data_IF_051791440826
#
_entry.id   IF_051791440826
#
_cell.length_a   1.000
_cell.length_b   1.000
_cell.length_c   1.000
_cell.angle_alpha   90.00
_cell.angle_beta   90.00
_cell.angle_gamma   90.00
#
_symmetry.space_group_name_H-M   'P 1'
#
loop_
_entity.id
_entity.type
_entity.pdbx_description
1 polymer ?
#
# COMPACT_ATOMS: atom_id res chain seq x y z
N UNK A 1 -23.44 3.00 37.65
CA UNK A 1 -23.27 2.12 36.07
C UNK A 1 -21.97 1.94 36.01
N UNK A 2 -21.30 0.74 35.95
CA UNK A 2 -20.18 0.84 35.23
C UNK A 2 -19.93 1.52 33.84
N UNK A 3 -18.55 1.70 33.48
CA UNK A 3 -18.16 1.94 32.49
C UNK A 3 -18.13 1.32 31.19
N UNK A 4 -18.73 0.97 29.99
CA UNK A 4 -18.69 0.29 28.89
C UNK A 4 -18.37 0.96 27.73
N UNK A 5 -17.94 0.12 26.83
CA UNK A 5 -17.49 0.42 25.06
C UNK A 5 -18.75 0.06 24.35
N UNK A 6 -19.19 0.67 23.58
CA UNK A 6 -20.41 0.95 22.39
C UNK A 6 -19.39 0.73 21.17
N UNK A 7 -19.49 -0.32 20.33
CA UNK A 7 -18.90 -0.62 19.28
C UNK A 7 -20.45 -0.69 17.86
N UNK A 8 -19.70 0.19 16.69
CA UNK A 8 -21.02 -0.34 15.83
C UNK A 8 -20.55 0.13 14.60
N UNK A 9 -20.33 -0.78 13.21
CA UNK A 9 -20.80 -2.39 13.62
C UNK A 9 -20.02 -3.11 14.24
N UNK A 10 -20.51 -4.07 14.84
CA UNK A 10 -19.45 -4.76 15.66
C UNK A 10 -18.77 -6.04 15.04
N UNK A 11 -18.88 -5.98 13.75
CA UNK A 11 -18.53 -6.93 12.82
C UNK A 11 -18.29 -6.30 11.59
N UNK A 12 -16.85 -5.71 10.93
CA UNK A 12 -16.70 -4.37 10.37
C UNK A 12 -15.27 -5.12 9.56
N UNK A 13 -15.27 -4.93 8.00
CA UNK A 13 -13.54 -5.23 7.47
C UNK A 13 -12.94 -3.80 7.90
N UNK A 14 -11.69 -3.79 7.39
CA UNK A 14 -10.71 -3.17 7.83
C UNK A 14 -10.75 -1.96 7.40
N UNK A 15 -11.62 -1.35 6.27
CA UNK A 15 -11.71 0.18 5.41
C UNK A 15 -13.05 0.58 6.41
N UNK A 16 -13.83 -0.07 6.69
CA UNK A 16 -15.35 -0.51 6.58
C UNK A 16 -15.23 1.03 8.23
N UNK A 17 -16.05 2.17 8.00
CA UNK A 17 -16.36 2.71 9.36
C UNK A 17 -16.76 1.92 10.78
N UNK A 18 -16.31 2.50 11.42
CA UNK A 18 -16.74 1.97 13.16
C UNK A 18 -16.81 3.15 14.37
N UNK A 19 -17.82 3.32 14.78
CA UNK A 19 -18.38 4.22 16.14
C UNK A 19 -17.93 3.63 17.24
N UNK A 20 -16.95 4.39 18.10
CA UNK A 20 -16.75 3.55 19.04
C UNK A 20 -17.02 5.08 20.48
N UNK A 21 -18.01 4.50 20.93
CA UNK A 21 -18.52 5.37 22.06
C UNK A 21 -18.43 4.80 23.29
N UNK A 22 -17.41 5.70 24.27
CA UNK A 22 -17.13 4.60 25.61
C UNK A 22 -18.29 5.72 26.56
N UNK A 23 -19.28 4.70 27.50
CA UNK A 23 -20.50 5.25 28.02
C UNK A 23 -20.36 4.91 29.84
N UNK A 24 -20.97 5.72 30.59
CA UNK A 24 -21.04 5.82 31.96
C UNK A 24 -19.94 6.13 32.36
N UNK A 25 -19.20 6.85 32.25
CA UNK A 25 -18.03 7.82 32.98
C UNK A 25 -18.28 8.38 33.69
N UNK A 26 -17.37 9.52 34.92
CA UNK A 26 -17.38 10.71 35.36
C UNK A 26 -17.73 11.86 35.16
N UNK A 27 -18.23 12.19 35.22
CA UNK A 27 -18.67 13.82 34.58
C UNK A 27 -17.30 14.46 34.33
N UNK A 28 -17.15 15.13 33.57
CA UNK A 28 -15.84 16.31 32.83
C UNK A 28 -14.50 15.62 33.58
N UNK A 29 -14.58 14.54 33.87
CA UNK A 29 -13.29 13.78 33.98
C UNK A 29 -12.70 13.04 32.83
N UNK A 30 -11.39 13.12 33.40
CA UNK A 30 -10.03 12.67 31.90
C UNK A 30 -9.47 11.37 32.04
N UNK A 31 -9.87 10.83 30.88
CA UNK A 31 -9.45 8.72 30.73
C UNK A 31 -8.29 8.51 29.51
N UNK A 32 -7.95 7.69 29.72
CA UNK A 32 -6.87 7.71 28.31
C UNK A 32 -7.89 6.04 27.91
N UNK A 33 -8.24 6.17 26.27
CA UNK A 33 -8.47 4.85 25.45
C UNK A 33 -7.28 4.38 24.68
N UNK A 34 -7.06 3.38 24.71
CA UNK A 34 -6.21 2.70 24.39
C UNK A 34 -6.39 1.54 23.18
N UNK A 35 -6.21 1.40 22.23
CA UNK A 35 -5.84 0.32 20.61
C UNK A 35 -5.02 -0.42 21.07
N UNK A 36 -4.59 -1.85 21.58
CA UNK A 36 -3.31 -2.46 21.16
C UNK A 36 -4.20 -3.49 20.35
N UNK A 37 -3.34 -3.75 19.39
CA UNK A 37 -3.19 -4.95 17.95
C UNK A 37 -1.90 -5.86 18.27
N UNK A 38 -2.37 -7.12 19.07
CA UNK A 38 -1.86 -7.83 19.08
C UNK A 38 -1.67 -8.79 17.92
N UNK A 39 -0.12 -8.88 17.16
CA UNK A 39 0.07 -9.81 16.04
C UNK A 39 1.47 -10.78 16.47
N UNK A 40 1.66 -11.93 15.26
CA UNK A 40 2.73 -12.22 15.67
C UNK A 40 4.05 -11.76 15.38
N UNK A 41 3.96 -10.55 15.42
CA UNK A 41 5.62 -10.07 15.13
C UNK A 41 5.54 -9.09 16.53
N UNK A 42 4.49 -8.94 17.03
CA UNK A 42 4.62 -8.20 18.28
C UNK A 42 3.15 -7.62 18.10
N UNK A 43 3.18 -6.44 19.49
CA UNK A 43 2.07 -5.33 19.65
C UNK A 43 2.65 -4.00 19.08
N UNK A 44 1.15 -3.80 18.96
CA UNK A 44 1.44 -2.39 18.11
C UNK A 44 0.64 -1.50 18.59
N UNK A 45 0.27 -0.39 18.95
CA UNK A 45 -0.36 0.67 20.24
C UNK A 45 -0.82 1.66 19.49
N UNK A 46 -1.80 2.58 20.38
CA UNK A 46 -2.06 3.73 19.44
C UNK A 46 -3.06 4.16 21.06
N UNK A 47 -3.60 5.70 21.21
CA UNK A 47 -4.04 6.02 22.15
C UNK A 47 -4.38 7.34 22.22
N UNK A 48 -5.88 7.75 22.83
CA UNK A 48 -5.96 9.14 23.12
C UNK A 48 -6.14 9.45 24.41
N UNK A 49 -6.10 10.52 24.87
CA UNK A 49 -6.53 11.33 25.99
C UNK A 49 -7.90 11.89 25.88
N UNK A 50 -8.74 11.73 26.81
CA UNK A 50 -10.49 12.30 26.46
C UNK A 50 -11.05 13.15 27.86
N UNK A 51 -11.51 13.77 27.76
CA UNK A 51 -12.66 14.10 28.57
C UNK A 51 -14.17 13.38 28.10
N UNK A 52 -14.73 13.45 29.18
CA UNK A 52 -15.82 12.83 29.22
C UNK A 52 -16.46 14.14 29.38
N UNK A 53 -17.85 13.97 28.25
CA UNK A 53 -18.65 15.14 27.96
C UNK A 53 -19.55 15.25 29.42
N UNK A 54 -20.66 16.30 29.02
CA UNK A 54 -21.91 16.72 30.44
C UNK A 54 -22.47 14.98 31.08
N UNK A 55 -22.75 14.20 30.15
CA UNK A 55 -23.46 13.09 30.17
C UNK A 55 -22.88 11.72 30.65
N UNK A 56 -21.47 12.17 30.69
CA UNK A 56 -20.59 11.00 31.40
C UNK A 56 -20.26 10.10 30.08
N UNK A 57 -19.54 10.72 28.76
CA UNK A 57 -19.75 9.60 27.59
C UNK A 57 -18.25 10.34 26.57
N UNK A 58 -17.72 9.42 26.15
CA UNK A 58 -16.55 10.06 25.58
C UNK A 58 -17.49 9.17 23.69
N UNK A 59 -17.44 9.77 22.81
CA UNK A 59 -17.93 9.72 21.56
C UNK A 59 -16.56 10.05 20.74
N UNK A 60 -15.90 8.85 19.49
CA UNK A 60 -14.73 9.35 19.18
C UNK A 60 -14.94 10.22 17.48
N UNK A 61 -16.20 10.11 17.50
CA UNK A 61 -16.12 10.58 16.22
C UNK A 61 -16.79 11.98 16.86
N UNK A 62 -16.86 12.68 17.48
CA UNK A 62 -17.31 13.74 18.08
C UNK A 62 -16.46 14.73 18.68
N UNK A 63 -15.15 14.41 19.25
CA UNK A 63 -14.35 14.78 20.38
C UNK A 63 -13.05 14.28 19.69
N UNK A 64 -12.47 15.57 19.97
CA UNK A 64 -10.49 15.18 20.13
C UNK A 64 -10.05 14.87 21.28
N UNK A 65 -8.90 13.97 20.70
CA UNK A 65 -8.09 13.80 21.91
C UNK A 65 -7.34 14.67 22.54
N UNK A 66 -7.22 15.16 23.78
CA UNK A 66 -6.17 16.17 24.44
C UNK A 66 -4.93 16.40 24.35
N UNK A 67 -4.64 15.17 24.05
CA UNK A 67 -3.33 14.06 23.55
C UNK A 67 -3.31 13.19 23.17
N UNK A 68 -2.30 12.95 22.58
CA UNK A 68 -2.32 11.00 21.86
C UNK A 68 -1.35 10.58 20.82
N UNK A 69 -1.67 9.71 20.19
CA UNK A 69 -1.15 9.36 19.09
C UNK A 69 -1.55 10.19 17.76
N UNK A 70 -2.59 10.63 17.63
CA UNK A 70 -3.62 11.47 17.25
C UNK A 70 -4.01 12.58 17.57
N UNK A 71 -3.97 13.51 16.33
CA UNK A 71 -4.83 15.04 16.98
C UNK A 71 -6.14 15.29 16.18
N UNK A 72 -7.01 16.38 16.70
CA UNK A 72 -8.53 16.46 15.86
C UNK A 72 -9.21 15.66 16.34
N UNK A 73 -10.73 15.90 15.31
CA UNK A 73 -11.75 14.62 15.71
C UNK A 73 -11.70 14.00 14.25
N UNK A 74 -11.59 12.29 15.24
CA UNK A 74 -10.72 11.49 13.90
C UNK A 74 -11.75 10.70 14.55
N UNK A 75 -12.15 9.70 14.34
CA UNK A 75 -13.79 8.37 14.95
C UNK A 75 -12.50 7.20 14.27
N UNK A 76 -11.18 7.10 13.13
CA UNK A 76 -10.62 6.62 12.80
C UNK A 76 -9.59 6.44 13.32
N UNK A 77 -9.11 7.80 14.25
CA UNK A 77 -7.72 8.24 15.01
C UNK A 77 -6.77 7.08 15.12
N UNK A 78 -7.50 6.09 16.52
CA UNK A 78 -6.34 5.10 16.82
C UNK A 78 -6.59 3.96 15.80
N UNK A 79 -6.86 3.58 14.79
CA UNK A 79 -6.39 2.61 13.93
C UNK A 79 -5.34 3.30 13.03
N UNK A 80 -5.36 4.63 12.36
CA UNK A 80 -4.90 5.17 11.98
C UNK A 80 -3.20 5.80 12.14
N UNK A 81 -3.26 5.31 13.51
CA UNK A 81 -1.79 6.10 14.73
C UNK A 81 -1.85 5.16 15.20
N UNK A 82 -1.34 3.76 14.54
CA UNK A 82 -0.96 2.75 15.50
C UNK A 82 0.34 2.51 15.14
N UNK A 83 1.28 2.66 16.55
CA UNK A 83 2.81 2.44 16.57
C UNK A 83 3.15 1.22 16.84
N UNK A 84 4.52 0.36 16.26
CA UNK A 84 5.36 -0.55 16.98
C UNK A 84 5.47 -0.08 18.23
N UNK A 85 5.26 -1.33 19.66
CA UNK A 85 6.01 -1.16 20.93
C UNK A 85 6.98 -1.43 20.68
N UNK A 86 7.99 -1.52 21.49
CA UNK A 86 9.69 -2.42 21.83
C UNK A 86 9.60 -3.88 21.42
N UNK A 87 8.44 -4.84 21.45
CA UNK A 87 8.31 -6.26 21.56
C UNK A 87 8.37 -6.56 19.77
N UNK A 88 7.79 -5.77 18.87
CA UNK A 88 7.81 -5.72 17.93
C UNK A 88 8.93 -6.11 16.66
N UNK A 89 9.27 -7.57 16.25
CA UNK A 89 10.29 -8.21 16.02
C UNK A 89 10.69 -7.11 14.06
N UNK A 90 11.98 -7.13 14.32
CA UNK A 90 12.31 -6.86 12.67
C UNK A 90 12.63 -7.63 11.57
N UNK A 91 11.72 -7.69 10.58
CA UNK A 91 11.70 -8.83 9.69
C UNK A 91 11.08 -10.55 9.91
N UNK A 92 10.68 -10.95 8.88
CA UNK A 92 10.44 -12.05 8.62
C UNK A 92 11.35 -12.57 7.30
N UNK A 93 12.20 -13.49 8.18
CA UNK A 93 12.78 -14.63 6.93
C UNK A 93 11.76 -15.93 6.25
N UNK A 94 11.51 -15.64 5.27
CA UNK A 94 10.32 -17.10 4.83
C UNK A 94 11.58 -17.25 3.30
N UNK A 95 12.18 -18.09 3.68
CA UNK A 95 12.84 -18.75 2.54
C UNK A 95 12.59 -19.96 2.28
N UNK A 96 11.88 -20.49 0.96
CA UNK A 96 11.85 -21.75 0.54
C UNK A 96 10.22 -22.00 -0.12
N UNK A 97 10.08 -20.71 -0.96
CA UNK A 97 8.76 -21.48 -1.68
C UNK A 97 8.90 -21.76 -3.29
N UNK A 98 7.89 -22.53 -3.22
CA UNK A 98 8.05 -22.98 -5.22
C UNK A 98 7.51 -22.10 -6.36
N UNK A 99 8.33 -22.59 -7.43
CA UNK A 99 8.40 -21.69 -8.29
C UNK A 99 7.36 -20.40 -8.72
N UNK A 100 5.96 -21.04 -8.51
CA UNK A 100 5.05 -20.12 -8.70
C UNK A 100 4.06 -20.41 -7.39
N UNK A 101 3.93 -19.03 -6.79
CA UNK A 101 3.00 -18.90 -5.61
C UNK A 101 2.20 -17.49 -5.16
N UNK A 102 0.80 -17.96 -5.32
CA UNK A 102 -0.18 -16.90 -5.28
C UNK A 102 -1.32 -17.29 -4.58
N UNK A 103 -1.97 -16.48 -3.91
CA UNK A 103 -3.18 -16.84 -3.35
C UNK A 103 -4.24 -16.32 -4.52
N UNK A 104 -5.58 -17.15 -4.55
CA UNK A 104 -6.57 -16.30 -5.36
C UNK A 104 -7.80 -16.04 -4.46
N UNK A 105 -8.22 -14.90 -4.30
CA UNK A 105 -9.22 -14.33 -3.35
C UNK A 105 -10.79 -14.34 -4.68
N UNK A 106 -11.50 -14.88 -4.54
CA UNK A 106 -12.69 -14.92 -5.22
C UNK A 106 -13.74 -14.36 -4.70
N UNK A 107 -14.74 -13.64 -4.85
CA UNK A 107 -16.01 -13.36 -4.53
C UNK A 107 -17.24 -14.48 -4.62
N UNK A 108 -17.95 -14.34 -3.52
CA UNK A 108 -19.04 -15.15 -3.54
C UNK A 108 -19.88 -15.28 -5.04
N UNK A 109 -20.68 -16.26 -5.50
CA UNK A 109 -21.33 -15.92 -6.98
C UNK A 109 -20.48 -16.43 -7.98
N UNK A 110 -21.29 -16.51 -9.48
CA UNK A 110 -20.57 -17.40 -10.30
C UNK A 110 -19.70 -16.50 -11.72
N UNK A 111 -19.71 -14.90 -11.08
CA UNK A 111 -19.30 -14.19 -11.92
C UNK A 111 -19.68 -14.05 -13.07
N UNK A 112 -18.90 -13.77 -14.40
CA UNK A 112 -17.52 -13.31 -14.07
C UNK A 112 -17.04 -11.79 -13.20
N UNK A 113 -15.92 -12.00 -12.88
CA UNK A 113 -15.11 -10.75 -12.12
C UNK A 113 -13.95 -10.28 -12.59
N UNK A 114 -13.82 -8.74 -12.30
CA UNK A 114 -12.83 -7.93 -12.54
C UNK A 114 -11.85 -8.47 -11.93
N UNK A 115 -10.78 -8.53 -12.69
CA UNK A 115 -9.44 -9.46 -11.90
C UNK A 115 -8.22 -8.11 -11.89
N UNK A 116 -8.00 -8.39 -10.61
CA UNK A 116 -6.52 -8.00 -10.07
C UNK A 116 -5.64 -8.65 -9.82
N UNK A 117 -4.34 -8.44 -10.20
CA UNK A 117 -3.30 -8.81 -9.67
C UNK A 117 -2.26 -8.03 -8.70
N UNK A 118 -2.49 -8.49 -7.70
CA UNK A 118 -1.57 -7.59 -6.53
C UNK A 118 -0.10 -8.28 -6.76
N UNK A 119 0.79 -7.18 -6.38
CA UNK A 119 2.06 -7.39 -6.34
C UNK A 119 3.19 -6.68 -5.52
N UNK A 120 3.96 -7.53 -4.59
CA UNK A 120 4.23 -6.70 -3.57
C UNK A 120 6.09 -6.40 -4.01
N UNK A 121 6.45 -5.29 -3.17
CA UNK A 121 7.78 -4.85 -2.98
C UNK A 121 8.81 -5.91 -3.04
N UNK A 122 9.98 -5.37 -2.94
CA UNK A 122 11.29 -6.49 -3.13
C UNK A 122 11.16 -7.37 -1.77
N UNK A 123 11.56 -8.58 -1.54
CA UNK A 123 11.56 -9.83 -0.83
C UNK A 123 10.88 -11.05 -1.42
N UNK A 124 10.53 -11.53 -2.61
CA UNK A 124 10.45 -12.64 -2.96
C UNK A 124 10.47 -12.60 -4.44
N UNK A 125 10.76 -14.19 -4.65
CA UNK A 125 11.10 -14.24 -6.67
C UNK A 125 10.28 -15.05 -6.90
N UNK A 126 10.12 -14.24 -8.22
CA UNK A 126 8.88 -14.12 -9.64
C UNK A 126 9.66 -14.36 -10.66
N UNK A 127 9.58 -15.01 -11.33
CA UNK A 127 10.08 -15.37 -12.75
C UNK A 127 9.15 -15.94 -14.22
N UNK A 128 7.62 -16.34 -13.57
CA UNK A 128 6.97 -16.70 -14.77
C UNK A 128 5.25 -15.83 -14.93
N UNK A 129 5.71 -14.97 -14.90
CA UNK A 129 4.36 -13.57 -14.83
C UNK A 129 3.04 -13.77 -15.68
N UNK A 130 3.74 -13.94 -17.07
CA UNK A 130 2.77 -14.47 -18.53
C UNK A 130 1.92 -15.63 -18.00
N UNK A 131 2.94 -16.28 -16.96
CA UNK A 131 2.16 -17.98 -16.82
C UNK A 131 0.97 -17.95 -15.70
N UNK A 132 0.99 -16.94 -15.10
CA UNK A 132 0.24 -16.10 -14.24
C UNK A 132 -1.15 -15.93 -14.33
N UNK A 133 -0.59 -14.79 -15.61
CA UNK A 133 -1.77 -13.86 -15.80
C UNK A 133 -2.62 -14.90 -17.12
N UNK A 134 -1.77 -15.71 -17.62
CA UNK A 134 -2.45 -16.88 -18.42
C UNK A 134 -3.52 -18.00 -17.73
N UNK A 135 -2.75 -18.02 -16.73
CA UNK A 135 -3.41 -19.19 -16.04
C UNK A 135 -4.89 -18.15 -15.52
N UNK A 136 -4.55 -17.28 -14.54
CA UNK A 136 -5.70 -15.98 -14.08
C UNK A 136 -6.95 -15.89 -15.20
N UNK A 137 -6.53 -15.63 -16.26
CA UNK A 137 -7.48 -15.48 -17.88
C UNK A 137 -8.31 -16.90 -17.96
N UNK A 138 -8.11 -17.92 -17.41
CA UNK A 138 -8.22 -18.97 -17.64
C UNK A 138 -9.23 -19.70 -17.07
N UNK A 139 -9.15 -19.13 -15.72
CA UNK A 139 -10.59 -19.07 -15.06
C UNK A 139 -11.90 -18.90 -15.09
N UNK A 140 -12.48 -19.97 -14.86
CA UNK A 140 -14.28 -19.55 -15.37
C UNK A 140 -15.07 -18.08 -15.32
N UNK A 141 -14.48 -17.77 -13.61
CA UNK A 141 -15.08 -16.76 -13.42
C UNK A 141 -14.54 -15.49 -13.34
N UNK A 142 -13.29 -15.28 -14.65
CA UNK A 142 -12.72 -14.09 -14.39
C UNK A 142 -12.89 -13.59 -16.02
N UNK A 143 -12.57 -12.44 -16.31
CA UNK A 143 -12.67 -11.71 -17.33
C UNK A 143 -11.44 -11.20 -18.67
N UNK A 144 -10.95 -10.81 -19.61
CA UNK A 144 -10.36 -10.82 -20.40
C UNK A 144 -9.63 -9.46 -20.01
N UNK A 145 -9.89 -8.40 -19.61
CA UNK A 145 -9.56 -6.88 -18.32
C UNK A 145 -9.34 -7.35 -17.17
N UNK A 146 -7.84 -7.37 -17.35
CA UNK A 146 -6.90 -7.43 -15.89
C UNK A 146 -6.45 -6.22 -15.55
N UNK A 147 -6.34 -5.89 -14.26
CA UNK A 147 -6.12 -4.95 -13.80
C UNK A 147 -4.52 -4.97 -13.18
N UNK A 148 -3.40 -4.66 -12.88
CA UNK A 148 -2.43 -4.82 -12.17
C UNK A 148 -2.44 -3.82 -10.72
N UNK A 149 -1.85 -4.33 -9.58
CA UNK A 149 -1.29 -3.36 -8.45
C UNK A 149 0.05 -3.29 -8.32
N UNK A 150 0.54 -2.56 -7.47
CA UNK A 150 1.48 -3.21 -7.14
C UNK A 150 2.74 -1.18 -6.31
N UNK A 151 2.94 -1.82 -4.77
CA UNK A 151 3.50 -1.12 -3.92
C UNK A 151 5.12 -1.30 -4.68
N UNK A 152 6.25 0.32 -4.23
CA UNK A 152 7.42 -0.33 -4.43
C UNK A 152 7.75 -0.92 -5.97
N UNK A 153 9.05 -1.90 -5.70
CA UNK A 153 9.22 -2.88 -6.45
C UNK A 153 8.39 -2.96 -7.46
N UNK A 154 7.63 -3.71 -6.85
CA UNK A 154 5.83 -4.06 -7.41
C UNK A 154 4.89 -2.92 -8.36
N UNK A 155 5.37 -1.64 -7.99
CA UNK A 155 4.86 -0.39 -8.62
C UNK A 155 5.95 -0.12 -9.93
N UNK A 156 6.78 -0.84 -9.78
CA UNK A 156 8.10 -0.41 -11.08
C UNK A 156 7.53 -1.67 -11.51
N UNK A 157 7.40 -2.97 -11.38
CA UNK A 157 7.07 -3.81 -11.92
C UNK A 157 5.63 -4.25 -13.26
N UNK A 158 4.56 -3.44 -12.39
CA UNK A 158 3.60 -3.18 -13.05
C UNK A 158 3.13 -2.59 -14.26
N UNK A 159 4.15 -1.09 -14.06
CA UNK A 159 4.47 -0.39 -15.16
C UNK A 159 5.39 -1.21 -16.20
N UNK A 160 6.53 -1.86 -15.75
CA UNK A 160 7.11 -2.97 -16.87
C UNK A 160 6.34 -3.80 -17.80
N UNK A 161 5.09 -4.04 -17.00
CA UNK A 161 4.40 -5.39 -17.28
C UNK A 161 3.49 -4.48 -18.63
N UNK A 162 2.78 -3.57 -18.49
CA UNK A 162 1.85 -2.87 -19.16
C UNK A 162 2.27 -2.15 -20.53
N UNK A 163 4.02 -2.13 -20.51
CA UNK A 163 4.60 -2.29 -22.14
C UNK A 163 4.31 -3.98 -22.73
N UNK A 164 4.65 -5.06 -21.87
CA UNK A 164 4.60 -6.66 -22.26
C UNK A 164 3.29 -7.49 -22.62
N UNK A 165 2.42 -6.37 -22.20
CA UNK A 165 1.28 -7.29 -22.00
C UNK A 165 -0.09 -6.57 -22.19
N UNK A 166 -0.59 -6.32 -23.63
CA UNK A 166 -1.63 -5.68 -23.64
C UNK A 166 -3.17 -6.22 -23.38
N UNK A 167 -3.26 -7.32 -22.90
CA UNK A 167 -4.29 -7.40 -21.99
C UNK A 167 -4.54 -6.63 -21.08
N UNK A 168 -3.50 -6.20 -19.84
CA UNK A 168 -3.89 -4.83 -19.14
C UNK A 168 -4.45 -3.85 -19.16
N UNK A 169 -5.55 -3.65 -18.57
CA UNK A 169 -6.24 -2.46 -18.88
C UNK A 169 -6.23 -1.47 -17.50
N UNK A 170 -6.27 -1.36 -16.73
CA UNK A 170 -5.84 -0.75 -15.81
C UNK A 170 -4.41 -0.84 -14.84
N UNK A 171 -3.55 -0.03 -14.55
CA UNK A 171 -2.15 0.10 -13.47
C UNK A 171 -2.57 0.84 -12.51
N UNK A 172 -2.08 0.23 -10.98
CA UNK A 172 -1.96 1.10 -10.41
C UNK A 172 -0.42 1.11 -10.43
N UNK A 173 0.43 2.01 -10.09
CA UNK A 173 1.56 1.84 -9.12
C UNK A 173 1.54 2.77 -7.72
N UNK A 174 1.88 2.39 -6.97
CA UNK A 174 2.29 2.75 -5.42
C UNK A 174 3.48 3.25 -5.38
N UNK A 175 4.18 4.05 -5.26
CA UNK A 175 5.78 4.23 -5.33
C UNK A 175 6.49 3.82 -5.78
N UNK A 176 6.05 3.41 -7.15
CA UNK A 176 7.12 2.67 -8.21
C UNK A 176 8.68 3.62 -8.56
N UNK A 177 9.89 3.31 -9.12
CA UNK A 177 10.60 3.75 -9.66
C UNK A 177 10.53 3.95 -10.94
N UNK A 178 11.24 4.49 -11.69
CA UNK A 178 11.23 5.49 -12.91
C UNK A 178 11.68 4.40 -14.10
N UNK A 179 12.09 3.53 -13.68
CA UNK A 179 12.90 2.62 -14.20
C UNK A 179 13.25 1.15 -13.91
N UNK A 180 13.80 0.49 -14.15
CA UNK A 180 14.64 -0.80 -13.41
C UNK A 180 15.77 -0.75 -13.11
N UNK A 181 16.41 -1.74 -12.23
CA UNK A 181 18.03 -1.17 -11.48
C UNK A 181 18.70 -2.65 -11.25
N UNK A 182 20.01 -1.93 -11.01
CA UNK A 182 20.95 -3.74 -11.38
C UNK A 182 20.47 -4.66 -10.03
N UNK A 183 19.50 -4.24 -9.20
CA UNK A 183 19.14 -4.33 -8.09
C UNK A 183 18.05 -5.84 -8.08
N UNK A 184 17.25 -5.52 -9.48
CA UNK A 184 16.05 -5.75 -9.59
C UNK A 184 16.19 -7.23 -10.15
N UNK A 185 17.27 -7.68 -10.85
CA UNK A 185 17.55 -8.96 -10.89
C UNK A 185 16.04 -9.95 -11.77
N UNK A 186 16.01 -8.96 -13.20
CA UNK A 186 14.80 -9.30 -13.69
C UNK A 186 15.89 -10.08 -14.99
N UNK A 187 14.79 -11.29 -15.29
CA UNK A 187 15.44 -11.54 -16.79
C UNK A 187 13.88 -11.84 -17.68
N UNK A 188 14.28 -11.54 -18.91
CA UNK A 188 12.82 -11.80 -20.02
C UNK A 188 13.72 -12.85 -20.92
N UNK A 189 13.04 -13.96 -21.11
CA UNK A 189 13.33 -15.33 -21.70
C UNK A 189 14.94 -15.61 -21.34
N UNK A 190 14.94 -15.38 -19.74
CA UNK A 190 16.59 -15.89 -19.70
C UNK A 190 18.13 -14.71 -19.89
N UNK A 191 17.46 -13.60 -20.27
CA UNK A 191 18.29 -12.53 -20.51
C UNK A 191 18.02 -11.10 -19.78
N UNK A 192 18.91 -10.70 -19.10
CA UNK A 192 19.02 -9.05 -18.68
C UNK A 192 18.64 -8.48 -19.48
N UNK A 193 17.45 -7.62 -19.51
CA UNK A 193 17.15 -6.60 -19.88
C UNK A 193 17.79 -5.07 -20.04
N UNK A 194 17.84 -4.39 -21.09
CA UNK A 194 18.77 -2.49 -20.29
C UNK A 194 18.09 -2.28 -18.45
N UNK A 195 19.04 -1.55 -18.22
CA UNK A 195 18.60 -1.00 -16.82
C UNK A 195 19.50 -0.32 -16.21
N UNK A 196 18.74 0.55 -14.61
CA UNK A 196 19.75 1.65 -14.56
C UNK A 196 20.63 1.37 -13.51
N UNK A 197 21.48 1.49 -13.48
CA UNK A 197 23.11 1.33 -12.85
C UNK A 197 22.88 2.47 -11.80
N UNK A 198 23.23 2.19 -10.60
CA UNK A 198 24.02 2.44 -9.80
C UNK A 198 25.17 3.47 -9.69
N UNK A 199 25.61 4.61 -8.87
CA UNK A 199 26.81 5.28 -9.22
C UNK A 199 27.86 4.64 -8.21
N UNK A 200 29.14 4.26 -8.61
CA UNK A 200 30.26 3.51 -7.93
C UNK A 200 30.95 4.19 -6.80
N UNK A 201 31.16 5.76 -7.04
CA UNK A 201 31.44 6.52 -6.10
C UNK A 201 30.47 6.87 -4.67
N UNK A 202 29.32 6.44 -4.53
CA UNK A 202 28.97 6.59 -3.37
C UNK A 202 28.35 7.97 -3.24
N UNK A 203 28.29 9.02 -4.30
CA UNK A 203 28.52 10.26 -4.00
C UNK A 203 26.72 10.37 -3.97
N UNK A 204 25.94 9.79 -4.04
CA UNK A 204 24.68 9.81 -3.83
C UNK A 204 23.57 9.12 -3.01
N UNK A 205 24.62 8.35 -1.52
CA UNK A 205 24.35 7.14 -0.94
C UNK A 205 24.44 8.73 0.50
N UNK A 206 23.10 8.55 0.80
CA UNK A 206 22.76 9.97 1.93
C UNK A 206 22.07 8.99 2.99
N UNK A 207 22.65 9.66 4.09
CA UNK A 207 21.83 9.10 5.71
C UNK A 207 21.11 10.36 6.79
N UNK A 208 20.13 10.00 7.18
CA UNK A 208 19.64 10.82 8.00
C UNK A 208 19.14 10.01 9.27
N UNK A 209 19.69 10.50 10.28
CA UNK A 209 20.01 9.89 11.21
C UNK A 209 20.01 8.65 11.70
N UNK A 210 21.83 8.00 10.61
CA UNK A 210 22.57 6.87 10.44
C UNK A 210 21.03 5.81 9.72
N UNK A 211 19.95 6.42 9.27
CA UNK A 211 19.31 5.45 8.37
C UNK A 211 19.38 5.69 6.78
N UNK A 212 19.81 4.75 5.91
CA UNK A 212 19.84 5.05 4.36
C UNK A 212 18.74 5.63 3.74
N UNK A 213 18.62 6.90 3.09
CA UNK A 213 17.72 7.80 2.43
C UNK A 213 18.20 7.31 0.47
N UNK A 214 17.34 6.23 0.72
CA UNK A 214 17.63 5.46 -1.25
C UNK A 214 17.42 6.16 -2.03
N UNK A 215 16.17 7.37 -2.08
CA UNK A 215 15.60 7.88 -3.08
C UNK A 215 16.50 8.89 -4.23
N UNK A 216 17.57 9.58 -3.24
CA UNK A 216 18.91 10.35 -3.82
C UNK A 216 19.58 9.23 -5.18
N UNK A 217 19.95 8.15 -4.73
CA UNK A 217 20.34 6.76 -5.48
C UNK A 217 19.49 6.71 -6.23
N UNK A 218 18.51 6.29 -6.54
CA UNK A 218 17.48 6.33 -7.66
C UNK A 218 17.07 6.92 -8.23
N UNK A 219 16.75 8.32 -7.92
CA UNK A 219 17.28 9.86 -8.68
C UNK A 219 18.30 9.69 -10.11
N UNK A 220 19.19 8.93 -9.28
CA UNK A 220 21.10 9.36 -9.76
C UNK A 220 21.39 7.95 -10.88
N UNK A 221 20.46 7.27 -11.10
CA UNK A 221 20.48 6.02 -11.78
C UNK A 221 20.74 6.38 -12.72
N UNK A 222 22.08 5.10 -13.83
CA UNK A 222 22.50 5.79 -15.10
C UNK A 222 21.72 4.61 -15.75
N UNK A 223 20.77 5.28 -16.96
CA UNK A 223 20.24 4.02 -17.53
C UNK A 223 20.87 3.76 -18.95
N UNK A 224 21.09 2.46 -18.90
CA UNK A 224 21.10 1.96 -20.06
C UNK A 224 20.50 2.17 -21.44
N UNK A 225 21.07 2.25 -22.22
CA UNK A 225 19.72 2.60 -23.89
C UNK A 225 18.60 1.47 -23.47
N UNK A 226 17.39 2.12 -23.45
CA UNK A 226 16.34 1.01 -24.07
C UNK A 226 16.24 0.89 -22.58
N UNK A 227 16.64 0.88 -20.89
CA UNK A 227 15.93 1.09 -19.76
C UNK A 227 14.29 1.36 -19.55
N UNK A 228 14.02 2.59 -20.20
CA UNK A 228 12.90 3.35 -19.93
C UNK A 228 11.81 2.11 -20.30
N UNK A 229 10.73 2.46 -19.44
CA UNK A 229 9.78 1.89 -19.86
C UNK A 229 8.83 2.48 -21.60
N UNK A 230 8.99 1.05 -22.51
CA UNK A 230 8.54 1.67 -23.50
C UNK A 230 6.93 1.48 -23.70
N UNK A 231 6.17 2.78 -22.89
CA UNK A 231 4.88 3.04 -23.09
C UNK A 231 4.10 2.68 -24.17
N UNK A 232 5.06 2.57 -25.81
CA UNK A 232 4.05 3.03 -26.71
C UNK A 232 4.00 1.56 -27.28
N UNK A 233 4.51 0.93 -26.71
CA UNK A 233 3.90 -1.05 -26.88
C UNK A 233 2.79 -1.21 -26.10
N UNK A 234 2.52 -0.42 -24.91
CA UNK A 234 1.26 -0.80 -24.30
C UNK A 234 -0.25 -0.36 -24.91
N UNK A 235 -0.84 -0.96 -24.72
CA UNK A 235 -2.37 -1.23 -25.16
C UNK A 235 -2.90 0.18 -25.09
N UNK A 236 -3.59 0.93 -26.11
CA UNK A 236 -3.68 2.45 -25.94
C UNK A 236 -5.30 2.59 -25.15
N UNK A 237 -6.04 1.77 -24.89
CA UNK A 237 -6.93 1.67 -23.53
C UNK A 237 -6.66 1.09 -22.20
N UNK A 238 -5.33 1.11 -22.19
CA UNK A 238 -5.10 0.86 -20.80
C UNK A 238 -4.97 2.25 -19.88
N UNK A 239 -5.50 2.52 -18.98
CA UNK A 239 -5.32 3.65 -17.75
C UNK A 239 -4.33 3.33 -16.63
N UNK A 240 -4.05 4.83 -16.34
CA UNK A 240 -2.86 4.51 -15.19
C UNK A 240 -3.46 5.50 -14.00
N UNK A 241 -2.70 4.58 -12.67
CA UNK A 241 -3.03 5.45 -12.13
C UNK A 241 -1.55 5.45 -11.03
N UNK A 242 -0.85 6.63 -10.26
CA UNK A 242 0.03 6.99 -9.75
C UNK A 242 -0.49 7.48 -8.41
N UNK A 243 0.43 6.71 -7.20
CA UNK A 243 0.20 7.18 -6.08
C UNK A 243 1.57 7.04 -5.63
N UNK A 244 1.96 8.63 -4.91
CA UNK A 244 2.74 9.11 -4.55
C UNK A 244 2.77 9.53 -3.03
N UNK A 245 3.23 9.08 -2.54
CA UNK A 245 3.88 9.84 -0.75
C UNK A 245 4.71 10.71 -1.26
N UNK A 246 4.57 11.60 -0.55
CA UNK A 246 4.99 13.23 -0.86
C UNK A 246 6.36 13.06 0.18
N UNK A 247 6.84 12.45 0.84
CA UNK A 247 7.94 11.98 2.29
C UNK A 247 8.11 10.59 1.91
N UNK A 248 8.54 10.08 0.67
CA UNK A 248 9.10 8.86 -0.05
C UNK A 248 10.53 9.20 -0.12
N UNK A 249 11.50 8.27 1.26
CA UNK A 249 12.72 8.59 0.81
C UNK A 249 13.26 7.68 0.58
N UNK A 250 12.69 6.16 -0.07
CA UNK A 250 13.35 5.11 -0.82
C UNK A 250 13.19 5.36 -2.35
N UNK A 251 11.80 5.63 -2.48
CA UNK A 251 12.34 6.15 -4.52
C UNK A 251 11.59 7.93 -4.57
N UNK A 252 12.10 8.06 -5.71
CA UNK A 252 11.76 9.28 -6.03
C UNK A 252 10.68 9.71 -6.68
N UNK A 253 9.61 9.32 -5.81
CA UNK A 253 8.29 9.00 -6.22
C UNK A 253 8.11 9.74 -6.81
N UNK A 254 7.71 11.82 -6.60
CA UNK A 254 7.69 12.84 -7.15
C UNK A 254 8.52 12.77 -9.05
N UNK A 255 9.43 12.71 -8.72
CA UNK A 255 9.98 12.97 -9.75
C UNK A 255 9.73 11.89 -11.12
N UNK A 256 9.67 10.58 -10.51
CA UNK A 256 9.23 9.47 -11.00
C UNK A 256 7.75 9.56 -11.86
N UNK A 257 6.83 10.13 -11.02
CA UNK A 257 5.75 10.40 -11.38
C UNK A 257 5.10 11.13 -12.17
N UNK A 258 6.23 12.34 -11.62
CA UNK A 258 6.18 13.73 -12.96
C UNK A 258 6.55 13.42 -14.54
N UNK A 259 7.94 12.23 -14.42
CA UNK A 259 8.53 11.80 -15.17
C UNK A 259 7.41 10.94 -16.56
N UNK A 260 7.26 10.19 -15.80
CA UNK A 260 6.52 8.95 -16.81
C UNK A 260 4.79 9.36 -17.08
N UNK A 261 4.15 9.83 -16.09
CA UNK A 261 3.08 10.75 -16.47
C UNK A 261 2.74 11.88 -17.61
N UNK A 262 4.32 12.12 -17.65
CA UNK A 262 4.73 13.37 -18.66
C UNK A 262 4.02 12.60 -20.28
N UNK A 263 5.19 11.18 -20.16
CA UNK A 263 5.46 10.52 -21.46
C UNK A 263 3.91 9.84 -21.95
N UNK A 264 3.36 9.14 -20.59
CA UNK A 264 1.74 8.58 -20.72
C UNK A 264 0.91 9.38 -21.37
N UNK A 265 0.56 11.04 -20.76
CA UNK A 265 0.12 11.79 -21.67
C UNK A 265 0.29 11.95 -22.85
N UNK A 266 1.55 12.57 -23.23
CA UNK A 266 2.24 12.60 -24.88
C UNK A 266 1.38 11.22 -25.74
N UNK A 267 1.33 10.21 -25.30
CA UNK A 267 0.66 8.96 -25.83
C UNK A 267 -0.81 8.93 -25.62
N UNK A 268 -1.63 9.91 -25.02
CA UNK A 268 -3.24 10.11 -24.85
C UNK A 268 -3.61 9.20 -24.22
N UNK A 269 -2.83 8.51 -22.89
CA UNK A 269 -3.03 7.73 -22.20
C UNK A 269 -3.89 8.56 -20.95
N UNK A 270 -4.71 7.53 -20.44
CA UNK A 270 -5.80 7.67 -18.86
C UNK A 270 -4.77 7.71 -17.90
N UNK A 271 -4.45 8.88 -17.46
CA UNK A 271 -3.76 8.82 -16.49
C UNK A 271 -4.51 9.77 -14.70
N UNK A 272 -4.70 9.02 -13.81
CA UNK A 272 -4.74 9.52 -12.65
C UNK A 272 -3.17 9.85 -11.75
N UNK A 273 -3.01 10.70 -10.71
CA UNK A 273 -2.40 10.94 -9.83
C UNK A 273 -2.65 11.42 -8.41
N UNK A 274 -2.81 10.29 -7.77
CA UNK A 274 -2.48 11.03 -5.99
C UNK A 274 -1.62 11.42 -5.29
N UNK A 275 -1.38 13.05 -5.01
CA UNK A 275 -0.11 13.08 -4.24
C UNK A 275 -0.75 13.06 -2.74
N UNK A 276 -0.30 12.21 -1.80
CA UNK A 276 -0.33 11.74 -0.55
C UNK A 276 0.39 11.81 0.88
N UNK A 277 0.29 12.33 1.87
CA UNK A 277 0.77 12.63 3.05
C UNK A 277 1.69 11.17 3.25
N UNK A 278 2.50 10.75 3.62
CA UNK A 278 2.78 9.70 4.04
C UNK A 278 4.26 9.30 3.34
N UNK A 279 4.72 7.99 3.86
CA UNK A 279 5.80 7.10 3.34
C UNK A 279 6.10 6.29 2.00
N UNK A 280 7.05 5.43 2.33
CA UNK A 280 7.07 4.67 0.94
C UNK A 280 5.99 3.21 0.79
N UNK A 281 5.57 2.87 1.68
CA UNK A 281 4.82 1.64 1.87
C UNK A 281 3.56 2.28 2.97
N UNK A 282 2.37 2.34 1.47
CA UNK A 282 1.14 2.58 1.50
C UNK A 282 0.81 1.29 1.74
N UNK A 283 0.15 0.59 2.54
CA UNK A 283 -0.69 -0.31 2.44
C UNK A 283 -1.58 -0.32 2.15
N UNK A 284 -2.68 -1.71 2.34
CA UNK A 284 -4.18 -1.18 2.85
C UNK A 284 -4.60 -0.56 4.10
N UNK A 285 -5.50 -0.07 4.24
CA UNK A 285 -5.79 0.31 5.73
C UNK A 285 -5.69 0.08 7.13
N UNK A 286 -5.11 0.74 8.04
CA UNK A 286 -4.82 0.35 9.16
C UNK A 286 -3.87 -0.96 9.09
N UNK A 287 -2.52 -0.80 8.37
CA UNK A 287 -1.19 -1.68 8.41
C UNK A 287 -0.77 -0.21 9.18
N UNK A 288 0.19 -0.88 10.57
CA UNK A 288 1.25 -0.04 10.70
C UNK A 288 2.07 0.36 10.16
N UNK A 289 2.10 2.13 10.42
CA UNK A 289 3.35 2.33 9.39
C UNK A 289 4.93 1.90 9.87
N UNK A 290 5.08 2.17 8.56
CA UNK A 290 6.55 1.62 8.74
C UNK A 290 7.52 2.46 8.58
N UNK A 291 8.12 3.27 9.30
CA UNK A 291 9.15 4.36 8.89
C UNK A 291 10.14 4.34 8.34
N UNK A 292 10.82 2.83 8.81
CA UNK A 292 12.25 2.66 8.48
C UNK A 292 12.50 0.83 8.61
N UNK A 293 12.90 0.14 7.55
CA UNK A 293 13.10 -0.94 7.64
C UNK A 293 14.52 -1.43 7.29
N UNK A 294 15.01 -2.61 7.78
CA UNK A 294 16.37 -3.28 7.78
C UNK A 294 16.02 -4.10 6.25
N UNK A 295 17.21 -3.36 5.46
CA UNK A 295 17.62 -3.97 4.07
C UNK A 295 18.65 -4.86 4.19
N UNK A 296 18.10 -6.13 3.78
CA UNK A 296 19.41 -7.21 3.72
C UNK A 296 20.35 -7.15 2.68
N UNK A 297 19.65 -6.29 1.45
CA UNK A 297 20.47 -6.26 0.13
C UNK A 297 21.30 -5.01 0.71
N UNK A 298 20.86 -3.98 1.43
CA UNK A 298 22.15 -3.01 1.81
C UNK A 298 22.61 -3.58 2.74
N UNK A 299 22.87 -4.06 3.36
CA UNK A 299 22.84 -4.87 5.06
C UNK A 299 22.70 -3.44 6.25
N UNK A 300 21.89 -2.56 5.96
CA UNK A 300 21.84 -1.10 7.03
C UNK A 300 20.12 -1.25 7.02
N UNK A 301 19.90 0.04 7.57
CA UNK A 301 18.38 0.33 8.35
C UNK A 301 18.38 1.17 6.89
N UNK A 302 17.41 1.35 6.42
CA UNK A 302 16.79 2.43 5.38
C UNK A 302 15.33 3.24 6.00
N UNK A 303 15.21 4.32 5.61
CA UNK A 303 14.89 5.40 5.76
C UNK A 303 13.40 5.09 5.27
N UNK A 304 11.80 5.29 5.17
CA UNK A 304 10.53 4.70 4.29
C UNK A 304 9.98 5.92 4.36
N UNK A 305 10.79 7.05 5.08
CA UNK A 305 9.67 8.16 5.06
C UNK A 305 8.09 8.08 5.94
N UNK A 306 7.49 9.27 6.02
CA UNK A 306 6.36 9.47 6.58
C UNK A 306 5.87 9.97 7.74
N UNK A 307 4.72 10.42 8.20
CA UNK A 307 4.29 10.72 9.65
C UNK A 307 3.75 9.59 9.90
N UNK A 308 3.61 8.80 11.07
CA UNK A 308 2.28 7.61 11.04
C UNK A 308 1.15 8.51 10.96
N UNK A 309 0.20 9.59 11.33
CA UNK A 309 -0.85 9.77 11.37
C UNK A 309 -1.55 10.22 10.37
N UNK A 310 -0.61 11.08 9.55
CA UNK A 310 -0.86 11.00 8.09
C UNK A 310 -0.86 9.96 7.26
N UNK A 311 0.09 8.83 7.10
CA UNK A 311 0.33 8.04 6.39
C UNK A 311 -0.62 7.26 6.92
N UNK A 312 -1.18 7.04 7.85
CA UNK A 312 -2.81 5.93 7.86
C UNK A 312 -4.02 6.63 7.75
N UNK A 313 -4.10 8.14 7.65
CA UNK A 313 -5.37 8.46 6.72
C UNK A 313 -4.92 7.90 5.36
N UNK A 314 -4.03 8.76 5.05
CA UNK A 314 -3.19 8.09 3.53
C UNK A 314 -3.63 7.17 2.67
N UNK A 315 -3.37 5.75 3.57
CA UNK A 315 -3.91 4.51 3.03
C UNK A 315 -5.32 4.24 3.32
N UNK A 316 -6.31 4.73 4.01
CA UNK A 316 -7.72 5.02 3.76
C UNK A 316 -8.35 5.62 2.45
N UNK A 317 -7.86 6.88 1.88
CA UNK A 317 -8.02 7.79 1.09
C UNK A 317 -7.42 6.92 -0.49
N UNK A 318 -6.44 6.72 -0.46
CA UNK A 318 -5.82 5.56 -1.61
C UNK A 318 -6.59 4.08 -1.95
N UNK A 319 -6.65 3.48 -0.64
CA UNK A 319 -7.59 2.25 -0.67
C UNK A 319 -8.50 2.39 -1.27
N UNK A 320 -9.77 3.41 -1.03
CA UNK A 320 -10.94 3.55 -1.58
C UNK A 320 -10.59 4.22 -3.08
N UNK A 321 -10.09 4.99 -3.41
CA UNK A 321 -10.13 6.05 -4.45
C UNK A 321 -9.10 4.27 -5.49
N UNK A 322 -8.41 3.50 -5.18
CA UNK A 322 -8.18 2.07 -5.91
C UNK A 322 -8.90 1.89 -6.39
N UNK A 323 -9.66 1.35 -5.54
CA UNK A 323 -10.98 0.80 -5.78
C UNK A 323 -11.62 1.51 -6.64
N UNK A 324 -12.43 2.75 -6.42
CA UNK A 324 -12.78 3.62 -7.38
C UNK A 324 -12.11 3.54 -9.16
N UNK A 325 -11.13 3.47 -8.88
CA UNK A 325 -9.91 3.34 -10.40
C UNK A 325 -10.32 2.46 -11.35
N UNK A 326 -10.29 0.90 -10.16
CA UNK A 326 -10.37 -0.50 -10.70
C UNK A 326 -11.67 -0.24 -11.15
N UNK A 327 -12.84 -0.22 -10.70
CA UNK A 327 -14.20 0.07 -10.82
C UNK A 327 -14.83 0.51 -12.15
N UNK A 328 -14.09 1.84 -12.33
CA UNK A 328 -14.51 2.46 -13.75
C UNK A 328 -13.49 1.68 -14.75
N UNK A 329 -12.40 1.03 -14.78
CA UNK A 329 -11.91 0.82 -15.60
C UNK A 329 -11.77 -0.61 -15.99
N UNK A 330 -12.53 -1.95 -15.35
CA UNK A 330 -12.26 -3.22 -15.12
C UNK A 330 -14.17 -3.32 -15.18
N UNK A 331 -14.94 -2.13 -14.71
CA UNK A 331 -16.44 -2.94 -14.71
C UNK A 331 -16.69 -3.04 -12.41
N UNK A 332 -16.99 -2.33 -12.09
CA UNK A 332 -17.94 -2.44 -10.98
C UNK A 332 -18.17 -3.93 -10.43
N UNK A 333 -17.88 -4.76 -9.80
CA UNK A 333 -18.33 -5.76 -9.34
C UNK A 333 -19.91 -6.06 -8.46
N UNK A 334 -20.56 -6.53 -8.47
CA UNK A 334 -22.26 -6.82 -8.13
C UNK A 334 -21.63 -6.47 -6.46
N UNK A 335 -22.13 -5.24 -5.45
CA UNK A 335 -21.74 -5.75 -4.41
C UNK A 335 -22.30 -7.29 -3.64
N UNK A 336 -21.33 -7.49 -2.96
CA UNK A 336 -21.75 -8.32 -1.78
C UNK A 336 -22.87 -8.20 -0.83
N UNK A 337 -23.95 -9.21 -0.85
CA UNK A 337 -25.08 -9.62 0.16
C UNK A 337 -24.04 -9.55 1.28
N UNK A 338 -24.53 -8.81 2.39
CA UNK A 338 -24.07 -8.85 3.40
C UNK A 338 -24.02 -10.50 4.27
N UNK A 339 -23.20 -11.32 4.75
CA UNK A 339 -23.23 -12.60 4.66
C UNK A 339 -22.71 -12.75 5.92
N UNK A 340 -23.01 -13.36 6.90
CA UNK A 340 -22.62 -13.70 8.39
C UNK A 340 -21.33 -13.72 8.45
N UNK A 341 -20.41 -13.02 8.47
CA UNK A 341 -18.74 -13.25 8.37
C UNK A 341 -18.52 -14.26 10.16
N UNK A 342 -19.25 -14.04 11.11
CA UNK A 342 -19.26 -14.97 11.98
C UNK A 342 -19.27 -16.72 11.87
N UNK A 343 -19.11 -17.28 11.16
CA UNK A 343 -19.18 -18.38 10.85
C UNK A 343 -17.66 -19.22 10.70
N UNK A 344 -16.66 -18.24 11.03
CA UNK A 344 -15.44 -18.82 11.48
C UNK A 344 -15.90 -19.37 13.12
N UNK A 345 -15.84 -20.96 13.10
CA UNK A 345 -16.14 -21.38 14.20
C UNK A 345 -14.37 -20.87 14.92
N UNK A 346 -14.52 -20.21 15.74
CA UNK A 346 -13.23 -20.34 16.69
C UNK A 346 -12.78 -21.64 17.33
#
# INVERSE_FOLDING_TARGET
>A
MSPYISIAPIDSLVHENISIVINNLSYQNIYKVELRFLHKTGTYRSFGVFKSNVTGCIDLSKIAPLRGSYAGVNERGLFESLEPTDNVRYGDDETGKPKITGTVFKPPGDGPFPTIIDISGTGGGLNEQKDAINYITSLPYTNDRIGFQGVSFGGTLVMLFSTKFPKIKAVCSINGSFSMDEYSHITVNGVQPPIGRFSDTGEHVRFLNDLMVYADMVRNIKLDEGAEFDFESSSSDTAFRFVSALDDMSTPTIYSTNLLTGILRELNREVDVDFVPGGHLLDPPCFPHHPMVYSNIAGTFQTYGGETSLHGKSEFDVWERTVQFFSRHLGAPTPLPDYLRHSAKL
#
